data_IF_105734571804
#
_entry.id   IF_105734571804
#
_cell.length_a   1.000
_cell.length_b   1.000
_cell.length_c   1.000
_cell.angle_alpha   90.00
_cell.angle_beta   90.00
_cell.angle_gamma   90.00
#
_symmetry.space_group_name_H-M   'P 1'
#
loop_
_entity.id
_entity.type
_entity.pdbx_description
1 polymer ?
#
# COMPACT_ATOMS: atom_id res chain seq x y z
N UNK A 1 -37.12 -22.15 -88.86
CA UNK A 1 -37.92 -21.69 -88.32
C UNK A 1 -37.96 -21.04 -86.87
N UNK A 2 -38.07 -19.26 -86.93
CA UNK A 2 -38.10 -18.21 -85.54
C UNK A 2 -37.38 -18.38 -84.42
N UNK A 3 -36.40 -18.00 -84.00
CA UNK A 3 -36.34 -16.57 -83.71
C UNK A 3 -37.14 -15.93 -82.20
N UNK A 4 -36.62 -15.95 -81.18
CA UNK A 4 -37.33 -14.97 -80.63
C UNK A 4 -35.78 -14.76 -79.19
N UNK A 5 -35.65 -13.14 -79.48
CA UNK A 5 -34.39 -12.60 -78.93
C UNK A 5 -34.89 -12.22 -77.42
N UNK A 6 -34.43 -12.30 -76.39
CA UNK A 6 -34.33 -12.08 -75.05
C UNK A 6 -33.14 -11.25 -74.18
N UNK A 7 -33.30 -9.72 -74.19
CA UNK A 7 -32.97 -8.62 -73.38
C UNK A 7 -31.77 -9.03 -72.32
N UNK A 8 -30.63 -8.62 -72.42
CA UNK A 8 -29.83 -8.82 -71.41
C UNK A 8 -30.23 -7.05 -70.54
N UNK A 9 -30.23 -7.41 -69.27
CA UNK A 9 -30.26 -6.75 -68.27
C UNK A 9 -29.00 -6.63 -67.33
N UNK A 10 -28.43 -5.37 -67.60
CA UNK A 10 -26.89 -5.36 -66.60
C UNK A 10 -27.39 -5.28 -64.87
N UNK A 11 -26.80 -6.47 -64.36
CA UNK A 11 -26.91 -6.39 -62.74
C UNK A 11 -26.25 -5.02 -62.24
N UNK A 12 -27.11 -4.37 -61.23
CA UNK A 12 -26.02 -3.52 -59.85
C UNK A 12 -25.66 -3.79 -59.70
N UNK A 13 -23.96 -3.70 -59.24
CA UNK A 13 -23.49 -3.75 -58.48
C UNK A 13 -23.56 -3.02 -57.06
N UNK A 14 -23.90 -3.87 -56.13
CA UNK A 14 -24.07 -3.50 -55.06
C UNK A 14 -22.80 -3.23 -54.43
N UNK A 15 -22.18 -1.90 -54.39
CA UNK A 15 -21.04 -1.68 -53.76
C UNK A 15 -21.34 -1.38 -51.54
N UNK A 16 -21.14 -2.37 -51.39
CA UNK A 16 -21.16 -2.58 -49.78
C UNK A 16 -19.72 -0.91 -49.67
N UNK A 17 -20.29 -0.28 -48.58
CA UNK A 17 -19.71 0.60 -47.84
C UNK A 17 -18.88 0.33 -47.12
N UNK A 18 -17.44 0.70 -46.74
CA UNK A 18 -16.59 -0.06 -46.33
C UNK A 18 -16.54 0.79 -44.93
N UNK A 19 -16.44 0.27 -43.56
CA UNK A 19 -16.83 0.39 -42.33
C UNK A 19 -15.83 2.33 -42.60
N UNK A 20 -16.91 3.15 -42.62
CA UNK A 20 -16.31 4.08 -41.73
C UNK A 20 -15.63 4.21 -40.78
N UNK A 21 -13.90 4.54 -40.41
CA UNK A 21 -13.58 4.46 -39.42
C UNK A 21 -13.96 5.53 -38.39
N UNK A 22 -14.71 5.81 -37.91
CA UNK A 22 -15.15 6.96 -36.87
C UNK A 22 -13.42 7.81 -36.17
N UNK A 23 -13.50 8.28 -36.83
CA UNK A 23 -12.37 9.85 -36.19
C UNK A 23 -13.04 10.36 -34.79
N UNK A 24 -12.45 9.51 -33.57
CA UNK A 24 -12.64 10.30 -32.71
C UNK A 24 -13.00 11.84 -32.19
N UNK A 25 -13.47 12.24 -31.77
CA UNK A 25 -13.04 13.71 -31.72
C UNK A 25 -12.12 13.99 -30.72
N UNK A 26 -11.80 14.99 -31.23
CA UNK A 26 -10.75 15.43 -29.77
C UNK A 26 -10.50 16.31 -29.05
N UNK A 27 -11.71 15.96 -28.91
CA UNK A 27 -12.45 16.41 -27.62
C UNK A 27 -12.56 15.72 -26.34
N UNK A 28 -12.30 14.36 -26.73
CA UNK A 28 -12.46 13.77 -25.35
C UNK A 28 -11.33 13.33 -24.96
N UNK A 29 -10.23 13.02 -25.44
CA UNK A 29 -8.89 13.50 -24.55
C UNK A 29 -8.65 14.87 -24.18
N UNK A 30 -9.25 15.73 -24.21
CA UNK A 30 -9.00 17.42 -23.58
C UNK A 30 -9.80 17.57 -22.93
N UNK A 31 -10.76 16.71 -22.71
CA UNK A 31 -11.97 16.37 -21.62
C UNK A 31 -11.39 15.93 -20.32
N UNK A 32 -10.62 14.54 -20.90
CA UNK A 32 -10.33 13.55 -19.66
C UNK A 32 -9.05 14.71 -19.00
N UNK A 33 -8.21 14.98 -19.81
CA UNK A 33 -7.15 16.17 -19.17
C UNK A 33 -7.68 17.04 -18.54
N UNK A 34 -8.77 18.04 -18.72
CA UNK A 34 -9.33 19.41 -18.27
C UNK A 34 -9.67 18.71 -16.55
N UNK A 35 -10.20 17.34 -16.63
CA UNK A 35 -11.03 16.74 -15.20
C UNK A 35 -10.07 16.58 -14.38
N UNK A 36 -8.84 15.96 -15.00
CA UNK A 36 -7.82 15.26 -14.20
C UNK A 36 -7.06 16.41 -13.50
N UNK A 37 -6.90 17.83 -14.36
CA UNK A 37 -6.14 18.66 -13.48
C UNK A 37 -7.58 19.51 -12.41
N UNK A 38 -8.36 19.75 -13.11
CA UNK A 38 -9.45 19.71 -11.87
C UNK A 38 -9.27 19.00 -10.41
N UNK A 39 -9.28 17.82 -10.77
CA UNK A 39 -9.27 16.48 -9.15
C UNK A 39 -8.24 17.08 -8.61
N UNK A 40 -6.55 17.16 -9.55
CA UNK A 40 -5.96 17.13 -8.65
C UNK A 40 -5.77 18.80 -8.05
N UNK A 41 -5.88 20.14 -8.41
CA UNK A 41 -6.53 20.89 -7.68
C UNK A 41 -7.67 20.92 -6.66
N UNK A 42 -8.50 20.25 -6.92
CA UNK A 42 -9.42 19.92 -5.56
C UNK A 42 -8.87 19.14 -4.76
N UNK A 43 -7.87 18.09 -4.59
CA UNK A 43 -7.37 16.94 -3.65
C UNK A 43 -5.92 17.76 -2.77
N UNK A 44 -5.57 19.18 -3.53
CA UNK A 44 -4.29 19.95 -3.16
C UNK A 44 -4.62 20.70 -2.00
N UNK A 45 -6.51 21.05 -2.49
CA UNK A 45 -7.14 21.78 -1.01
C UNK A 45 -7.91 20.95 -0.33
N UNK A 46 -7.81 19.55 -0.22
CA UNK A 46 -8.43 18.32 0.62
C UNK A 46 -7.37 17.93 1.88
N UNK A 47 -8.09 18.26 3.41
CA UNK A 47 -7.31 17.95 4.74
C UNK A 47 -6.76 16.21 4.08
N UNK A 48 -6.15 15.85 3.13
CA UNK A 48 -5.77 14.66 2.92
C UNK A 48 -3.68 14.68 2.65
N UNK A 49 -3.09 13.38 3.28
CA UNK A 49 -2.06 13.41 2.97
C UNK A 49 -1.40 12.99 1.96
N UNK A 50 -0.11 14.07 1.73
CA UNK A 50 0.42 13.93 0.41
C UNK A 50 0.22 12.39 -0.65
N UNK A 51 0.82 11.52 0.44
CA UNK A 51 0.67 9.85 -0.29
C UNK A 51 -0.69 9.69 -0.06
N UNK A 52 -1.58 9.76 0.06
CA UNK A 52 -2.93 9.68 -0.37
C UNK A 52 -3.50 10.57 -1.71
N UNK A 53 -3.04 11.88 -1.71
CA UNK A 53 -3.13 12.78 -2.70
C UNK A 53 -2.61 12.24 -4.16
N UNK A 54 -1.12 12.06 -3.75
CA UNK A 54 -0.35 11.38 -4.76
C UNK A 54 -1.17 9.89 -5.66
N UNK A 55 -1.72 8.67 -4.45
CA UNK A 55 -1.75 7.71 -4.95
C UNK A 55 -3.36 7.90 -5.60
N UNK A 56 -4.36 8.76 -4.90
CA UNK A 56 -5.75 8.96 -5.84
C UNK A 56 -5.41 9.62 -7.32
N UNK A 57 -4.62 10.77 -7.47
CA UNK A 57 -4.12 11.11 -8.79
C UNK A 57 -3.67 10.24 -9.90
N UNK A 58 -3.04 9.38 -9.60
CA UNK A 58 -2.57 8.31 -9.97
C UNK A 58 -3.53 7.48 -10.82
N UNK A 59 -4.26 7.14 -9.79
CA UNK A 59 -5.19 5.83 -9.90
C UNK A 59 -6.47 6.43 -11.25
N UNK A 60 -6.93 7.76 -10.45
CA UNK A 60 -7.71 8.51 -11.24
C UNK A 60 -7.12 8.63 -12.85
N UNK A 61 -5.66 9.31 -12.90
CA UNK A 61 -4.83 9.18 -14.04
C UNK A 61 -5.52 7.87 -15.13
N UNK A 62 -4.96 7.08 -14.68
CA UNK A 62 -5.68 5.54 -14.95
C UNK A 62 -6.65 5.31 -15.58
N UNK A 63 -7.76 5.62 -15.17
CA UNK A 63 -9.33 5.91 -15.78
C UNK A 63 -9.12 6.90 -16.64
N UNK A 64 -8.90 7.45 -16.42
CA UNK A 64 -8.76 8.79 -17.36
C UNK A 64 -8.39 8.55 -18.75
N UNK A 65 -7.05 7.69 -18.99
CA UNK A 65 -6.37 7.53 -19.97
C UNK A 65 -6.92 6.12 -20.35
N UNK A 66 -7.47 5.08 -20.01
CA UNK A 66 -8.68 4.34 -20.45
C UNK A 66 -9.71 4.25 -21.20
N UNK A 67 -10.36 5.38 -20.27
CA UNK A 67 -11.76 6.46 -20.75
C UNK A 67 -11.53 6.88 -22.00
N UNK A 68 -9.97 7.72 -22.06
CA UNK A 68 -10.43 7.89 -23.36
C UNK A 68 -9.83 7.19 -24.53
N UNK A 69 -9.76 6.20 -24.47
CA UNK A 69 -9.69 4.60 -25.73
C UNK A 69 -10.48 3.92 -25.91
N UNK A 70 -11.32 3.48 -24.57
CA UNK A 70 -12.19 2.83 -24.04
C UNK A 70 -13.68 2.69 -25.33
N UNK A 71 -14.52 2.39 -25.68
CA UNK A 71 -16.00 2.12 -26.43
C UNK A 71 -16.68 2.13 -25.42
N UNK A 72 -17.05 3.50 -24.82
CA UNK A 72 -18.28 3.70 -23.98
C UNK A 72 -19.23 4.76 -24.25
N UNK A 73 -20.58 3.73 -23.94
CA UNK A 73 -21.86 5.30 -24.51
C UNK A 73 -22.01 5.97 -23.38
N UNK A 74 -22.78 7.24 -24.18
CA UNK A 74 -23.00 8.60 -23.53
C UNK A 74 -21.46 9.23 -22.72
N UNK A 75 -22.03 10.37 -21.74
CA UNK A 75 -20.87 10.74 -21.24
C UNK A 75 -20.25 10.84 -20.40
N UNK A 76 -19.72 9.70 -19.75
CA UNK A 76 -19.27 9.36 -18.41
C UNK A 76 -18.71 10.07 -17.18
N UNK A 77 -18.21 11.63 -17.65
CA UNK A 77 -17.73 13.00 -17.01
C UNK A 77 -19.02 13.75 -16.78
N UNK A 78 -20.01 13.63 -17.07
CA UNK A 78 -21.37 14.41 -17.03
C UNK A 78 -22.81 13.46 -16.64
N UNK A 79 -23.05 12.26 -17.09
CA UNK A 79 -24.21 11.33 -16.74
C UNK A 79 -23.68 10.81 -15.64
N UNK A 80 -24.75 10.03 -14.69
CA UNK A 80 -24.45 8.92 -13.73
C UNK A 80 -24.30 7.92 -13.97
N UNK A 81 -25.58 7.65 -14.90
CA UNK A 81 -25.51 6.70 -15.82
C UNK A 81 -24.64 6.18 -16.72
N UNK A 82 -23.69 7.01 -17.56
CA UNK A 82 -22.74 6.58 -18.63
C UNK A 82 -21.46 5.96 -17.54
N UNK A 83 -21.54 6.89 -16.01
CA UNK A 83 -20.67 6.91 -15.27
C UNK A 83 -20.29 5.64 -15.09
N UNK A 84 -21.29 4.81 -13.98
CA UNK A 84 -21.67 3.49 -13.65
C UNK A 84 -21.13 2.69 -14.49
N UNK A 85 -21.56 2.63 -16.41
CA UNK A 85 -21.33 1.57 -17.35
C UNK A 85 -19.79 1.41 -17.03
N UNK A 86 -19.04 2.86 -17.88
CA UNK A 86 -17.46 2.97 -17.78
C UNK A 86 -16.61 2.39 -16.22
N UNK A 87 -17.52 2.87 -15.44
CA UNK A 87 -16.45 2.20 -13.96
C UNK A 87 -16.61 0.28 -13.83
N UNK A 88 -17.72 0.14 -14.46
CA UNK A 88 -17.91 -1.60 -14.44
C UNK A 88 -16.91 -2.14 -15.35
N UNK A 89 -17.21 -1.36 -16.46
CA UNK A 89 -16.35 -1.55 -17.46
C UNK A 89 -14.72 -1.73 -17.55
N UNK A 90 -14.43 -0.75 -16.66
CA UNK A 90 -12.78 -0.63 -15.82
C UNK A 90 -12.34 -1.65 -14.97
N UNK A 91 -13.71 -1.55 -14.49
CA UNK A 91 -13.33 -2.68 -12.73
C UNK A 91 -12.90 -4.14 -13.87
N UNK A 92 -13.77 -4.36 -14.44
CA UNK A 92 -13.70 -5.72 -15.12
C UNK A 92 -12.32 -5.32 -16.11
N UNK A 93 -11.90 -4.90 -16.57
CA UNK A 93 -10.52 -4.64 -17.47
C UNK A 93 -9.37 -4.24 -16.01
N UNK A 94 -9.59 -4.01 -15.27
CA UNK A 94 -8.54 -3.99 -14.49
C UNK A 94 -8.12 -5.85 -13.94
N UNK A 95 -9.26 -5.90 -13.62
CA UNK A 95 -9.64 -7.99 -13.56
C UNK A 95 -8.87 -8.67 -14.32
N UNK A 96 -9.72 -8.69 -15.50
CA UNK A 96 -9.35 -9.62 -17.09
C UNK A 96 -7.99 -9.20 -17.12
N UNK A 97 -7.44 -8.25 -17.68
CA UNK A 97 -6.79 -7.69 -18.71
C UNK A 97 -5.47 -7.26 -17.97
N UNK A 98 -6.01 -5.83 -17.77
CA UNK A 98 -4.46 -5.64 -16.63
C UNK A 98 -4.21 -6.50 -15.15
N UNK A 99 -5.11 -7.54 -15.06
CA UNK A 99 -4.99 -8.38 -13.92
C UNK A 99 -4.34 -8.19 -12.64
N UNK A 100 -5.03 -7.16 -12.13
CA UNK A 100 -5.12 -6.23 -10.70
C UNK A 100 -5.56 -7.14 -9.49
N UNK A 101 -4.70 -7.49 -8.25
CA UNK A 101 -4.78 -7.68 -7.15
C UNK A 101 -6.33 -7.16 -6.52
N UNK A 102 -6.80 -7.87 -5.74
CA UNK A 102 -8.39 -7.32 -5.11
C UNK A 102 -8.34 -5.73 -4.61
N UNK A 103 -7.54 -6.39 -3.34
CA UNK A 103 -7.27 -4.70 -3.16
C UNK A 103 -6.95 -3.51 -3.67
N UNK A 104 -5.89 -3.73 -4.91
CA UNK A 104 -5.83 -2.49 -5.63
C UNK A 104 -6.79 -2.69 -6.62
N UNK A 105 -7.64 -3.23 -7.42
CA UNK A 105 -8.75 -2.41 -7.88
C UNK A 105 -9.53 -2.01 -6.91
N UNK A 106 -10.10 -2.72 -5.57
CA UNK A 106 -11.14 -1.64 -4.52
C UNK A 106 -10.24 -0.60 -4.34
N UNK A 107 -8.86 -0.09 -3.85
CA UNK A 107 -8.29 0.54 -3.99
C UNK A 107 -8.66 1.69 -5.08
N UNK A 108 -8.66 1.15 -5.95
CA UNK A 108 -8.99 2.33 -7.65
C UNK A 108 -10.11 2.77 -7.29
N UNK A 109 -10.76 1.73 -7.46
CA UNK A 109 -12.31 2.54 -7.39
C UNK A 109 -12.90 3.43 -6.00
N UNK A 110 -12.00 3.44 -5.48
CA UNK A 110 -12.39 4.25 -4.09
C UNK A 110 -11.43 5.76 -4.80
N UNK A 111 -10.74 5.31 -5.24
CA UNK A 111 -10.18 6.84 -5.90
C UNK A 111 -10.87 6.99 -6.65
N UNK A 112 -11.69 6.43 -7.63
CA UNK A 112 -12.99 7.10 -8.51
C UNK A 112 -13.70 7.28 -8.12
N UNK A 113 -14.52 7.05 -7.00
CA UNK A 113 -15.82 7.18 -6.28
C UNK A 113 -15.33 8.57 -5.83
N UNK A 114 -14.06 8.85 -4.82
CA UNK A 114 -13.49 10.57 -4.92
C UNK A 114 -13.58 11.44 -5.80
N UNK A 115 -13.10 11.01 -6.81
CA UNK A 115 -13.30 11.75 -8.00
C UNK A 115 -14.42 11.88 -8.76
N UNK A 116 -15.64 11.44 -8.42
CA UNK A 116 -17.07 11.45 -9.25
C UNK A 116 -17.76 12.23 -7.85
N UNK A 117 -17.63 12.00 -6.58
CA UNK A 117 -18.25 13.02 -5.79
C UNK A 117 -17.54 14.43 -5.71
N UNK A 118 -16.44 14.85 -6.06
CA UNK A 118 -15.72 15.86 -6.01
C UNK A 118 -16.41 16.56 -7.26
N UNK A 119 -16.56 15.97 -8.49
CA UNK A 119 -17.42 16.66 -9.34
C UNK A 119 -19.13 16.68 -9.18
N UNK A 120 -19.40 16.21 -7.89
CA UNK A 120 -21.42 16.18 -7.88
C UNK A 120 -21.80 15.38 -8.81
N UNK A 121 -21.28 13.77 -9.19
CA UNK A 121 -22.25 12.81 -9.55
C UNK A 121 -22.13 11.86 -8.38
N UNK A 122 -21.44 11.62 -7.25
CA UNK A 122 -21.80 11.03 -6.47
C UNK A 122 -20.75 9.74 -6.84
N UNK A 123 -20.93 8.77 -6.13
CA UNK A 123 -19.74 7.41 -6.13
C UNK A 123 -20.61 6.82 -7.06
N UNK A 124 -19.49 5.87 -7.76
CA UNK A 124 -20.14 4.79 -8.99
C UNK A 124 -20.61 3.42 -8.21
N UNK A 125 -21.93 3.03 -9.32
CA UNK A 125 -21.83 1.75 -8.06
C UNK A 125 -21.41 0.68 -9.05
N UNK A 126 -20.19 0.17 -8.51
CA UNK A 126 -19.64 -0.90 -8.67
C UNK A 126 -18.81 -1.61 -7.78
N UNK A 127 -19.47 -2.91 -7.45
CA UNK A 127 -19.32 -3.53 -6.40
C UNK A 127 -17.63 -4.05 -6.38
N UNK A 128 -17.36 -3.91 -5.18
CA UNK A 128 -15.79 -4.29 -4.38
C UNK A 128 -16.11 -5.51 -4.79
N UNK A 129 -14.80 -6.01 -5.17
CA UNK A 129 -14.08 -7.55 -4.96
C UNK A 129 -14.22 -7.74 -3.44
N UNK A 130 -14.11 -9.18 -3.19
CA UNK A 130 -13.85 -9.54 -2.03
C UNK A 130 -12.63 -9.97 -1.75
N UNK A 131 -12.16 -9.50 -0.58
CA UNK A 131 -10.23 -9.33 -0.44
C UNK A 131 -10.55 -10.80 0.33
N UNK A 132 -9.29 -11.84 -0.07
CA UNK A 132 -8.85 -12.83 0.43
C UNK A 132 -8.95 -12.60 2.07
N UNK A 133 -9.15 -13.24 2.79
CA UNK A 133 -8.73 -13.16 4.56
C UNK A 133 -7.47 -13.60 4.67
N UNK A 134 -6.46 -13.22 4.02
CA UNK A 134 -5.26 -13.67 4.65
C UNK A 134 -5.07 -13.25 5.88
N UNK A 135 -4.61 -14.08 6.86
CA UNK A 135 -3.81 -13.76 8.23
C UNK A 135 -2.46 -12.83 7.43
N UNK A 136 -2.52 -11.92 8.52
CA UNK A 136 -0.73 -10.98 8.18
C UNK A 136 0.24 -12.14 8.51
N UNK A 137 1.20 -12.39 7.42
CA UNK A 137 2.22 -13.13 7.42
C UNK A 137 3.20 -12.89 8.70
N UNK A 138 3.27 -13.75 9.84
CA UNK A 138 4.39 -13.39 11.31
C UNK A 138 5.38 -14.48 10.43
N UNK A 139 6.53 -14.35 10.84
CA UNK A 139 7.62 -15.51 10.78
C UNK A 139 7.17 -16.51 11.79
N UNK A 140 7.35 -17.48 11.58
CA UNK A 140 7.40 -18.82 12.86
C UNK A 140 9.17 -18.60 13.04
N UNK A 141 9.39 -18.74 14.55
CA UNK A 141 10.40 -18.92 15.25
C UNK A 141 11.91 -19.33 14.29
N UNK A 142 11.75 -19.92 13.51
CA UNK A 142 13.09 -20.55 12.89
C UNK A 142 12.96 -19.60 11.50
N UNK A 143 12.29 -19.14 11.11
CA UNK A 143 12.27 -17.67 10.42
C UNK A 143 13.03 -16.21 10.83
N UNK A 144 12.28 -16.48 11.64
CA UNK A 144 12.66 -15.19 12.83
C UNK A 144 14.20 -15.25 13.31
N UNK A 145 14.71 -16.52 13.65
CA UNK A 145 15.64 -16.11 13.99
C UNK A 145 16.94 -16.40 12.62
N UNK A 146 16.60 -16.84 11.58
CA UNK A 146 17.13 -16.53 10.31
C UNK A 146 17.52 -15.27 10.25
N UNK A 147 15.89 -14.63 10.03
CA UNK A 147 15.97 -13.43 10.18
C UNK A 147 17.16 -12.40 10.45
N UNK A 148 17.12 -12.82 12.17
CA UNK A 148 17.93 -12.43 13.00
C UNK A 148 19.08 -12.41 13.00
N UNK A 149 19.85 -13.56 12.44
CA UNK A 149 21.07 -14.07 11.76
C UNK A 149 21.51 -13.45 10.51
N UNK A 150 21.09 -13.04 9.98
CA UNK A 150 21.04 -12.28 8.78
C UNK A 150 21.23 -10.81 8.94
N UNK A 151 20.98 -10.26 9.84
CA UNK A 151 20.64 -8.56 10.17
C UNK A 151 21.56 -8.85 11.15
N UNK A 152 22.30 -9.32 12.03
CA UNK A 152 23.69 -9.36 12.75
C UNK A 152 24.92 -9.51 11.76
N UNK A 153 24.60 -10.58 10.48
CA UNK A 153 26.20 -10.64 9.53
C UNK A 153 25.90 -9.59 8.42
N UNK A 154 24.96 -8.56 8.41
CA UNK A 154 25.16 -7.53 7.71
C UNK A 154 26.11 -6.81 8.45
N UNK A 155 27.02 -5.94 7.03
CA UNK A 155 28.65 -5.40 7.73
C UNK A 155 27.52 -3.80 7.71
N UNK A 156 26.59 -3.27 7.51
CA UNK A 156 26.51 -1.51 8.05
C UNK A 156 25.49 -1.68 9.18
N UNK A 157 26.17 -1.03 10.29
CA UNK A 157 25.21 -0.79 11.65
C UNK A 157 23.82 -0.33 11.22
N UNK A 158 23.67 0.75 10.21
CA UNK A 158 22.75 1.61 9.49
C UNK A 158 21.40 0.50 9.18
N UNK A 159 21.47 -0.49 7.97
CA UNK A 159 21.03 -1.00 7.77
C UNK A 159 20.28 -2.70 8.13
N UNK A 160 21.61 -2.65 9.82
CA UNK A 160 20.77 -3.32 10.52
C UNK A 160 19.80 -3.05 11.51
N UNK A 161 20.31 -1.50 12.03
CA UNK A 161 19.22 -0.97 12.66
C UNK A 161 17.83 -0.64 11.85
N UNK A 162 17.83 -0.64 10.45
CA UNK A 162 16.55 -0.05 9.61
C UNK A 162 16.06 -1.47 9.56
N UNK A 163 16.65 -2.53 9.69
CA UNK A 163 15.81 -3.93 9.56
C UNK A 163 15.41 -4.75 10.92
N UNK A 164 15.90 -4.08 12.28
CA UNK A 164 15.65 -4.02 13.41
C UNK A 164 14.01 -3.64 14.01
N UNK A 165 14.10 -2.33 13.50
CA UNK A 165 13.37 -1.19 14.25
C UNK A 165 11.57 -1.38 13.66
N UNK A 166 11.21 -2.50 12.63
CA UNK A 166 10.11 -3.09 12.57
C UNK A 166 10.12 -4.36 13.27
N UNK A 167 11.18 -4.86 13.23
CA UNK A 167 11.02 -6.29 14.29
C UNK A 167 11.13 -6.08 15.53
N UNK A 168 11.57 -5.33 15.96
CA UNK A 168 11.55 -5.01 17.64
C UNK A 168 10.92 -3.80 18.77
N UNK A 169 10.03 -2.96 17.68
CA UNK A 169 9.99 -1.91 17.56
C UNK A 169 8.12 -1.87 17.00
N UNK A 170 7.88 -2.63 16.28
CA UNK A 170 6.88 -2.61 15.42
C UNK A 170 6.13 -1.35 14.26
N UNK A 171 7.41 -0.50 13.81
CA UNK A 171 7.41 0.72 13.38
C UNK A 171 7.48 0.07 11.41
N UNK A 172 6.24 1.09 11.16
CA UNK A 172 5.95 1.24 9.74
C UNK A 172 6.96 1.95 8.95
N UNK A 173 7.27 1.13 8.00
CA UNK A 173 8.89 1.52 7.11
C UNK A 173 8.72 3.17 6.51
N UNK A 174 7.44 3.54 6.39
CA UNK A 174 7.63 5.25 6.51
C UNK A 174 7.77 5.89 8.26
N UNK A 175 7.08 5.77 8.86
CA UNK A 175 7.44 5.55 10.36
C UNK A 175 9.10 5.65 10.96
N UNK A 176 9.64 4.46 10.16
CA UNK A 176 11.02 3.97 10.71
C UNK A 176 12.13 4.87 9.58
N UNK A 177 11.85 5.42 8.33
CA UNK A 177 12.46 6.38 7.55
C UNK A 177 12.04 7.89 7.99
N UNK A 178 11.18 8.18 8.80
CA UNK A 178 10.97 9.26 9.15
C UNK A 178 11.30 9.73 10.47
N UNK A 179 11.89 8.53 11.57
CA UNK A 179 13.12 9.04 12.55
C UNK A 179 14.40 10.32 12.35
N UNK A 180 14.05 10.90 13.55
CA UNK A 180 15.09 11.69 13.44
C UNK A 180 16.18 11.79 14.71
N UNK A 181 17.21 12.74 14.67
CA UNK A 181 18.18 12.11 16.42
C UNK A 181 17.22 12.06 17.35
N UNK A 182 16.62 13.42 17.63
CA UNK A 182 15.82 13.63 18.19
C UNK A 182 14.99 13.00 19.13
N UNK A 183 14.82 11.75 18.19
CA UNK A 183 13.13 10.88 18.14
C UNK A 183 13.81 9.97 19.35
N UNK A 184 15.38 9.86 19.87
CA UNK A 184 15.81 8.87 20.05
C UNK A 184 16.40 9.41 21.10
N UNK A 185 15.95 8.46 22.84
CA UNK A 185 16.51 8.91 23.65
C UNK A 185 17.23 7.03 24.44
N UNK A 186 18.56 7.06 24.38
CA UNK A 186 19.19 6.15 24.87
C UNK A 186 19.70 6.33 26.26
N UNK A 187 20.07 5.05 27.01
CA UNK A 187 21.02 5.42 28.34
C UNK A 187 21.61 3.79 28.13
N UNK A 188 22.81 3.73 29.12
CA UNK A 188 23.22 2.20 29.13
C UNK A 188 22.16 1.03 29.44
N UNK A 189 21.46 1.40 30.13
CA UNK A 189 20.18 0.59 30.46
C UNK A 189 19.01 0.37 29.81
N UNK A 190 18.20 1.81 29.26
CA UNK A 190 16.92 2.05 28.78
C UNK A 190 16.79 2.66 27.47
N UNK A 191 15.78 2.93 26.40
CA UNK A 191 15.92 3.87 25.45
C UNK A 191 14.66 3.81 25.34
N UNK A 192 14.27 5.10 24.63
CA UNK A 192 12.95 5.16 24.36
C UNK A 192 13.25 6.00 22.40
N UNK A 193 12.07 5.33 21.81
CA UNK A 193 11.69 6.06 20.33
C UNK A 193 10.35 6.74 20.22
N UNK A 194 10.46 8.22 20.03
CA UNK A 194 9.19 8.99 19.90
C UNK A 194 8.76 8.55 17.81
N UNK A 195 7.67 8.05 18.11
CA UNK A 195 7.30 7.61 16.90
C UNK A 195 6.16 8.67 16.39
N UNK A 196 6.51 9.26 15.21
CA UNK A 196 5.31 9.88 14.54
C UNK A 196 4.25 9.17 13.92
N UNK A 197 2.93 8.99 14.45
CA UNK A 197 1.72 8.24 13.58
C UNK A 197 1.55 8.87 12.55
N UNK A 198 0.12 8.57 12.15
CA UNK A 198 -0.82 9.33 11.08
C UNK A 198 -1.33 10.95 11.77
N UNK A 199 -1.10 11.46 11.11
CA UNK A 199 -1.94 12.79 11.93
C UNK A 199 -1.08 13.66 13.14
N UNK A 200 -1.46 13.87 14.00
CA UNK A 200 -0.70 14.41 15.03
C UNK A 200 -0.37 13.43 15.98
N UNK A 201 -0.67 12.08 15.91
CA UNK A 201 -0.21 11.21 16.86
C UNK A 201 0.67 11.25 17.14
N UNK A 202 1.61 10.91 18.66
CA UNK A 202 2.81 10.56 18.88
C UNK A 202 2.41 9.31 20.00
N UNK A 203 3.91 8.61 19.72
CA UNK A 203 3.43 7.05 20.77
C UNK A 203 5.34 7.46 21.13
N UNK A 204 5.45 7.12 22.31
CA UNK A 204 6.83 6.41 22.23
C UNK A 204 6.62 4.88 22.92
N UNK A 205 8.02 3.77 22.17
CA UNK A 205 8.22 2.82 21.94
C UNK A 205 9.21 2.24 23.10
N UNK A 206 9.39 1.50 23.94
CA UNK A 206 10.66 1.08 24.08
C UNK A 206 12.00 0.51 24.03
N UNK A 207 12.69 0.44 23.63
CA UNK A 207 14.04 0.15 23.04
C UNK A 207 14.37 -1.50 23.32
N UNK A 208 14.34 -2.05 22.54
CA UNK A 208 14.80 -3.97 22.87
C UNK A 208 16.23 -3.66 23.22
N UNK A 209 16.35 -4.15 23.63
CA UNK A 209 18.22 -4.09 24.68
C UNK A 209 19.09 -4.84 22.92
N UNK A 210 18.47 -5.38 22.08
CA UNK A 210 19.74 -5.68 21.19
C UNK A 210 19.04 -5.07 20.01
N UNK A 211 17.92 -4.31 19.66
CA UNK A 211 17.94 -2.76 18.68
C UNK A 211 18.94 -1.85 19.30
N UNK A 212 18.41 -1.23 21.05
CA UNK A 212 19.20 -0.28 21.17
C UNK A 212 21.00 -0.73 21.26
N UNK A 213 21.84 -1.52 21.31
CA UNK A 213 23.37 -2.14 21.19
C UNK A 213 23.11 -1.67 19.84
N UNK A 214 22.52 -1.91 18.74
CA UNK A 214 22.54 -1.84 16.97
C UNK A 214 22.60 0.19 16.56
N UNK A 215 21.55 0.43 17.70
CA UNK A 215 21.67 1.78 17.33
C UNK A 215 22.64 2.55 18.36
N UNK A 216 23.47 1.70 19.28
CA UNK A 216 24.56 2.84 19.65
C UNK A 216 25.63 2.73 19.01
N UNK A 217 25.51 1.55 18.02
CA UNK A 217 26.99 1.15 17.08
C UNK A 217 26.51 2.22 15.74
N UNK A 218 25.25 2.32 15.11
CA UNK A 218 25.38 3.17 14.36
C UNK A 218 24.78 5.15 14.52
N UNK A 219 24.82 4.83 15.94
CA UNK A 219 24.70 6.54 16.37
C UNK A 219 26.37 7.05 16.08
N UNK A 220 27.48 6.06 16.42
CA UNK A 220 28.71 6.37 17.10
C UNK A 220 29.21 6.20 15.30
N UNK A 221 28.77 5.44 14.32
CA UNK A 221 29.36 5.60 12.62
C UNK A 221 28.39 6.62 12.14
N UNK A 222 27.30 6.94 12.21
CA UNK A 222 26.58 7.82 11.57
C UNK A 222 27.21 9.33 11.05
N UNK A 223 28.05 9.95 12.02
CA UNK A 223 28.71 10.77 11.77
C UNK A 223 30.03 11.22 10.78
N UNK A 224 30.18 10.06 10.43
CA UNK A 224 31.03 9.97 8.96
C UNK A 224 30.36 9.79 7.84
N UNK A 225 28.96 9.09 8.15
CA UNK A 225 28.44 9.26 6.88
C UNK A 225 27.81 11.05 6.35
N UNK A 226 27.89 10.66 4.67
CA UNK A 226 27.96 12.24 3.92
C UNK A 226 25.98 12.83 4.44
N UNK A 227 26.57 14.22 4.79
CA UNK A 227 25.28 14.99 4.93
C UNK A 227 25.00 14.25 6.57
N UNK A 228 25.59 13.77 7.39
CA UNK A 228 25.18 13.70 9.09
C UNK A 228 25.28 14.87 9.81
N UNK A 229 25.84 15.88 9.09
CA UNK A 229 26.69 17.67 9.77
C UNK A 229 24.93 18.26 9.15
N UNK A 230 24.32 17.83 8.15
CA UNK A 230 23.42 18.70 7.41
C UNK A 230 21.68 18.07 7.77
N UNK A 231 21.69 16.79 8.46
CA UNK A 231 20.76 15.94 8.11
C UNK A 231 20.07 15.77 9.69
N UNK A 232 19.02 16.08 9.58
CA UNK A 232 18.51 15.29 11.38
C UNK A 232 18.03 13.98 11.44
N UNK A 233 18.05 13.64 10.06
CA UNK A 233 17.18 11.77 9.73
C UNK A 233 18.30 10.92 10.89
N UNK A 234 17.77 10.34 11.00
CA UNK A 234 18.42 9.01 12.03
C UNK A 234 19.39 8.00 10.53
N UNK A 235 18.03 7.89 9.79
CA UNK A 235 18.51 6.89 8.53
C UNK A 235 19.10 7.65 7.56
N UNK A 236 20.51 7.58 7.11
CA UNK A 236 20.63 8.14 5.74
C UNK A 236 21.25 7.94 4.85
N UNK A 237 20.67 8.08 3.29
CA UNK A 237 21.30 7.62 2.18
C UNK A 237 22.63 7.50 1.63
N UNK A 238 23.02 7.00 0.72
CA UNK A 238 24.48 7.42 0.12
C UNK A 238 24.60 8.93 -0.65
N UNK A 239 23.60 9.45 -0.31
CA UNK A 239 23.85 10.76 -0.75
C UNK A 239 23.83 12.00 -0.01
N UNK A 240 23.81 11.55 1.16
CA UNK A 240 23.96 12.53 2.57
C UNK A 240 21.91 12.76 3.01
N UNK A 241 21.56 12.96 2.07
CA UNK A 241 19.74 13.04 2.75
C UNK A 241 19.24 11.42 3.43
N UNK A 242 18.15 11.99 3.44
CA UNK A 242 17.10 10.63 4.47
C UNK A 242 17.12 9.25 3.28
N UNK A 243 16.70 8.72 3.94
CA UNK A 243 16.54 7.07 3.68
C UNK A 243 15.08 7.59 2.98
N UNK A 244 15.36 6.86 1.97
CA UNK A 244 13.59 6.90 1.22
C UNK A 244 12.73 5.66 1.50
N UNK A 245 11.82 5.61 1.65
CA UNK A 245 11.15 3.86 1.90
C UNK A 245 11.66 3.05 0.93
N UNK A 246 11.17 3.34 -0.41
CA UNK A 246 11.94 2.93 -1.41
C UNK A 246 13.44 2.01 -1.30
N UNK A 247 14.26 3.13 -1.10
CA UNK A 247 15.67 2.79 -0.63
C UNK A 247 15.99 1.72 0.71
N UNK A 248 14.69 2.00 1.67
CA UNK A 248 14.55 0.68 2.93
C UNK A 248 13.95 -0.33 2.54
N UNK A 249 12.97 -0.55 1.66
CA UNK A 249 12.48 -1.85 1.25
C UNK A 249 13.56 -2.53 0.59
N UNK A 250 14.25 -1.60 -0.28
CA UNK A 250 15.25 -2.85 -0.98
C UNK A 250 16.29 -2.96 -0.09
N UNK A 251 16.48 -2.80 1.04
CA UNK A 251 17.67 -2.88 1.79
C UNK A 251 17.16 -4.01 2.46
N UNK A 252 16.38 -3.91 3.35
CA UNK A 252 15.32 -5.66 3.90
C UNK A 252 15.22 -6.20 2.87
N UNK A 253 14.35 -6.09 1.80
CA UNK A 253 15.02 -7.42 0.78
C UNK A 253 16.05 -8.04 0.26
N UNK A 254 17.29 -7.48 0.45
CA UNK A 254 18.51 -7.68 0.24
C UNK A 254 18.61 -8.75 1.47
N UNK A 255 18.72 -8.01 2.40
CA UNK A 255 19.11 -8.86 3.67
C UNK A 255 17.70 -10.12 3.62
N UNK A 256 16.69 -10.18 4.04
CA UNK A 256 15.88 -11.14 3.52
C UNK A 256 16.27 -12.17 1.98
N UNK A 257 16.86 -11.78 1.38
CA UNK A 257 17.32 -12.64 0.60
C UNK A 257 18.61 -13.44 0.86
N UNK A 258 19.69 -12.39 1.47
CA UNK A 258 20.92 -13.53 1.94
C UNK A 258 20.44 -14.63 3.21
N UNK A 259 19.23 -14.26 3.84
CA UNK A 259 18.41 -14.96 4.95
C UNK A 259 18.03 -16.72 3.82
N UNK A 260 17.95 -16.49 2.82
CA UNK A 260 17.20 -17.46 2.27
C UNK A 260 15.75 -17.38 2.79
N UNK A 261 15.00 -16.34 2.72
CA UNK A 261 13.65 -16.21 3.19
C UNK A 261 12.98 -15.34 1.54
N UNK A 262 12.96 -16.39 0.70
CA UNK A 262 13.13 -15.93 -0.57
C UNK A 262 11.00 -15.40 -0.75
N UNK A 263 10.20 -15.88 0.56
CA UNK A 263 8.97 -15.25 0.37
C UNK A 263 8.85 -13.60 0.43
N UNK A 264 9.90 -12.99 0.57
CA UNK A 264 9.31 -11.54 0.21
C UNK A 264 9.36 -11.02 1.79
N UNK A 265 10.47 -10.81 2.96
CA UNK A 265 10.10 -10.22 3.82
C UNK A 265 10.28 -8.62 3.35
N UNK A 266 9.25 -7.90 4.18
CA UNK A 266 8.98 -6.36 4.40
C UNK A 266 9.04 -6.15 5.54
N UNK A 267 9.05 -4.64 5.70
CA UNK A 267 8.88 -4.22 6.91
C UNK A 267 7.95 -4.65 7.52
N UNK A 268 6.55 -5.05 6.71
CA UNK A 268 5.71 -5.01 7.24
C UNK A 268 5.46 -6.31 8.37
N UNK A 269 5.97 -7.03 7.34
CA UNK A 269 6.12 -8.78 7.88
C UNK A 269 6.69 -8.38 8.97
N UNK A 270 7.58 -8.26 9.30
CA UNK A 270 8.90 -7.32 10.98
C UNK A 270 8.01 -7.11 11.90
N UNK A 271 6.87 -6.38 11.73
CA UNK A 271 5.98 -5.65 12.47
C UNK A 271 4.99 -6.18 12.66
N UNK A 272 4.66 -7.34 11.28
CA UNK A 272 3.16 -8.78 11.94
C UNK A 272 4.15 -9.39 13.03
N UNK A 273 5.27 -9.76 12.79
CA UNK A 273 6.61 -10.57 13.59
C UNK A 273 5.42 -9.67 14.83
N UNK A 274 6.09 -9.04 15.35
CA UNK A 274 6.41 -8.11 16.28
C UNK A 274 4.99 -8.68 17.12
N UNK A 275 4.22 -8.00 16.22
CA UNK A 275 2.57 -8.11 16.83
C UNK A 275 2.13 -9.22 17.63
N UNK A 276 2.84 -10.08 16.58
CA UNK A 276 2.21 -11.69 17.00
C UNK A 276 3.00 -12.23 17.73
N UNK A 277 4.20 -12.27 17.69
CA UNK A 277 4.92 -12.42 19.00
C UNK A 277 4.24 -12.36 20.53
N UNK A 278 4.53 -11.36 20.56
CA UNK A 278 3.83 -10.39 22.03
C UNK A 278 1.82 -10.87 21.79
N UNK A 279 1.37 -11.32 21.45
CA UNK A 279 -0.04 -12.01 21.31
C UNK A 279 0.04 -12.92 21.96
N UNK A 280 0.95 -13.73 21.39
CA UNK A 280 1.19 -15.13 21.32
C UNK A 280 1.87 -15.45 23.17
N UNK A 281 2.57 -14.39 23.11
CA UNK A 281 3.54 -14.21 24.41
C UNK A 281 2.42 -13.59 25.71
N UNK A 282 1.32 -13.87 25.63
CA UNK A 282 0.27 -13.00 26.18
C UNK A 282 0.31 -11.52 27.08
N UNK A 283 0.57 -10.67 26.34
CA UNK A 283 0.82 -9.23 26.11
C UNK A 283 -0.66 -8.69 25.85
N UNK A 284 -0.87 -8.24 26.75
CA UNK A 284 -2.52 -7.31 26.65
C UNK A 284 -3.00 -6.72 25.20
N UNK A 285 -3.95 -7.26 24.44
CA UNK A 285 -4.03 -6.37 23.18
C UNK A 285 -4.38 -4.67 22.86
N UNK A 286 -4.66 -4.19 24.32
CA UNK A 286 -4.51 -2.92 24.66
C UNK A 286 -2.97 -1.94 24.21
N UNK A 287 -2.25 -2.71 25.44
CA UNK A 287 -0.98 -2.66 24.95
C UNK A 287 0.20 -2.89 23.73
N UNK A 288 -0.41 -3.70 23.11
CA UNK A 288 0.17 -4.16 21.55
C UNK A 288 -0.82 -2.89 20.92
N UNK A 289 -1.78 -2.92 20.94
CA UNK A 289 -2.56 -1.68 19.73
C UNK A 289 -1.46 -0.52 20.24
N UNK A 290 -1.46 -0.06 21.76
CA UNK A 290 -0.79 1.16 21.49
C UNK A 290 0.91 1.24 21.53
N UNK A 291 1.52 0.23 21.26
CA UNK A 291 3.07 0.05 20.71
C UNK A 291 2.78 -0.36 19.32
N UNK A 292 1.47 -0.24 18.78
CA UNK A 292 1.72 -0.50 17.34
C UNK A 292 1.09 1.00 16.79
N UNK A 293 0.50 1.90 17.97
CA UNK A 293 0.07 3.09 17.28
C UNK A 293 -1.24 3.09 16.53
N UNK A 294 -2.34 1.86 16.91
CA UNK A 294 -3.37 1.77 16.13
C UNK A 294 -4.80 2.44 16.50
N UNK A 295 -5.56 3.47 16.43
CA UNK A 295 -6.51 3.84 16.96
C UNK A 295 -7.45 3.00 16.76
N UNK A 296 -7.93 1.99 16.63
CA UNK A 296 -8.84 1.12 16.29
C UNK A 296 -8.28 -0.19 16.89
N UNK A 297 -8.72 -0.71 17.89
CA UNK A 297 -8.88 -2.22 18.25
C UNK A 297 -9.02 -3.43 16.90
N UNK A 298 -9.93 -3.25 16.31
CA UNK A 298 -10.48 -3.70 15.27
C UNK A 298 -9.20 -4.53 14.62
N UNK A 299 -8.00 -3.72 14.43
CA UNK A 299 -6.74 -3.76 13.36
C UNK A 299 -5.85 -4.45 14.11
N UNK A 300 -6.45 -4.57 15.50
CA UNK A 300 -5.01 -5.80 16.21
C UNK A 300 -5.80 -7.17 16.35
N UNK A 301 -7.16 -7.38 15.75
CA UNK A 301 -8.44 -8.42 15.77
C UNK A 301 -7.45 -9.19 14.73
N UNK A 302 -6.68 -8.96 13.54
CA UNK A 302 -6.39 -9.64 12.89
C UNK A 302 -4.68 -10.40 13.42
N UNK A 303 -4.47 -10.28 14.01
CA UNK A 303 -3.18 -10.51 15.23
C UNK A 303 -3.85 -12.02 16.33
N UNK A 304 -4.77 -12.04 16.29
CA UNK A 304 -5.85 -12.48 17.10
C UNK A 304 -6.93 -13.81 16.71
N UNK A 305 -6.07 -14.68 15.63
CA UNK A 305 -7.22 -15.87 15.55
C UNK A 305 -7.41 -16.90 16.64
N UNK A 306 -7.98 -16.79 18.07
CA UNK A 306 -7.80 -17.43 18.87
C UNK A 306 -7.97 -18.93 18.17
N UNK A 307 -6.71 -20.09 18.87
CA UNK A 307 -7.26 -21.23 18.23
C UNK A 307 -8.34 -21.69 19.19
N UNK A 308 -8.51 -23.33 19.24
CA UNK A 308 -9.90 -23.99 20.22
C UNK A 308 -8.99 -24.04 21.68
N UNK A 309 -7.94 -24.24 21.37
CA UNK A 309 -6.53 -24.39 22.82
C UNK A 309 -6.71 -23.19 23.37
N UNK A 310 -6.63 -22.08 22.66
CA UNK A 310 -6.42 -20.81 23.45
C UNK A 310 -7.90 -20.54 23.74
N UNK A 311 -9.20 -20.77 23.83
CA UNK A 311 -10.58 -20.24 23.95
C UNK A 311 -10.25 -21.33 25.26
N UNK A 312 -9.84 -22.86 25.54
CA UNK A 312 -9.86 -23.75 26.43
C UNK A 312 -8.84 -23.46 27.65
N UNK A 313 -7.80 -22.60 27.32
CA UNK A 313 -7.29 -21.88 28.36
C UNK A 313 -7.57 -21.22 29.09
N UNK A 314 -8.75 -19.82 28.17
CA UNK A 314 -9.03 -18.69 28.66
C UNK A 314 -10.48 -19.49 29.88
N UNK A 315 -11.09 -20.28 29.40
CA UNK A 315 -12.13 -20.67 30.45
C UNK A 315 -11.71 -21.03 31.58
N UNK A 316 -10.35 -21.77 31.81
CA UNK A 316 -9.68 -22.58 32.48
C UNK A 316 -8.99 -21.83 33.44
N UNK A 317 -8.91 -20.44 33.08
CA UNK A 317 -8.78 -19.05 34.16
C UNK A 317 -9.97 -19.03 35.01
N UNK A 318 -11.13 -19.36 34.80
CA UNK A 318 -12.13 -19.17 35.59
C UNK A 318 -12.50 -20.24 36.72
N UNK A 319 -12.64 -19.00 38.12
CA UNK A 319 -13.01 -20.02 39.18
C UNK A 319 -14.22 -21.15 38.77
N UNK A 320 -13.70 -22.26 39.08
CA UNK A 320 -14.52 -23.63 39.22
C UNK A 320 -14.95 -23.38 40.91
N UNK A 321 -16.33 -23.67 41.42
CA UNK A 321 -16.82 -24.10 42.72
C UNK A 321 -16.37 -25.35 42.96
N UNK A 322 -15.29 -25.91 43.82
CA UNK A 322 -15.29 -27.25 43.92
C UNK A 322 -16.47 -27.93 45.07
#
# INVERSE_FOLDING_TARGET
>A
MRAHQGASNPGVASENPAPRATQRPRSASENTDAALRGYAAALARAPLAAATRRTYTSKVRGYLMWLATADVDGDPLGEPQARDWAVRDYRTWLVTVAKRAPATVNNTLAAIDDFYTRRGLGPATADRLDLPTQAPRALDDKAALRWLRAINAHPAPRDRVLALLPFYAGLRIAETVALDLDDIALSARKGTLRVRGKGTTVREVPVHPQLRAELALWLEERPNWPGADTSPALLLNRRGGRLSVRGASNIIATIAANAGLDDGITAHVGRHTFATTLVRGGTDLVVVADLLGHARLDTVRAYTRPTEDDRTKALNLLPADR
#
